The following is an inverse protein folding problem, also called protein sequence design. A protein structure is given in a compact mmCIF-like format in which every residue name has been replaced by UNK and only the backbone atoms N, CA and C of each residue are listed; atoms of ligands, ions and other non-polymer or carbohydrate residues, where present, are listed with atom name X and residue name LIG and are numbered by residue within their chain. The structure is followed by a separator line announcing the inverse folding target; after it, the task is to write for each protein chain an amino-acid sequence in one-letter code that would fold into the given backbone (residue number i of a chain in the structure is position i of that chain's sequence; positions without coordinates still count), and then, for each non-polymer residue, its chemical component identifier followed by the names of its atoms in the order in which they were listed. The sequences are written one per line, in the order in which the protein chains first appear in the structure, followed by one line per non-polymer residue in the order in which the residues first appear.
data_IF_894339959519
#
_entry.id   IF_894339959519
#
_cell.length_a   1.000
_cell.length_b   1.000
_cell.length_c   1.000
_cell.angle_alpha   90.00
_cell.angle_beta   90.00
_cell.angle_gamma   90.00
#
_symmetry.space_group_name_H-M   'P 1'
#
loop_
_entity.id
_entity.type
_entity.pdbx_description
1 polymer ?
#
# COMPACT_ATOMS: atom_id res chain seq x y z
N UNK A 1 -12.95 -1.60 -3.13
CA UNK A 1 -11.48 -2.12 -2.94
C UNK A 1 -10.86 -2.82 -4.00
N UNK A 2 -11.96 -3.81 -4.28
CA UNK A 2 -11.78 -4.86 -5.57
C UNK A 2 -11.17 -4.17 -6.90
N UNK A 3 -12.16 -3.55 -7.51
CA UNK A 3 -12.12 -2.74 -8.40
C UNK A 3 -10.35 -2.21 -8.42
N UNK A 4 -10.46 -0.83 -8.02
CA UNK A 4 -9.01 -0.47 -7.71
C UNK A 4 -7.92 -0.95 -7.59
N UNK A 5 -8.07 -2.27 -6.82
CA UNK A 5 -7.10 -3.22 -6.94
C UNK A 5 -7.02 -3.73 -8.43
N UNK A 6 -7.72 -4.26 -8.84
CA UNK A 6 -8.08 -4.57 -10.37
C UNK A 6 -7.47 -3.80 -11.57
N UNK A 7 -8.11 -2.80 -11.18
CA UNK A 7 -7.28 -1.39 -12.23
C UNK A 7 -5.56 -1.42 -12.17
N UNK A 8 -5.36 -1.37 -11.04
CA UNK A 8 -3.67 -1.30 -10.60
C UNK A 8 -3.20 -2.32 -11.38
N UNK A 9 -3.45 -3.64 -11.19
CA UNK A 9 -3.33 -5.05 -12.12
C UNK A 9 -3.04 -4.61 -13.31
N UNK A 10 -3.67 -4.05 -14.02
CA UNK A 10 -4.40 -3.84 -15.35
C UNK A 10 -3.47 -3.17 -15.47
N UNK A 11 -3.77 -1.72 -14.95
CA UNK A 11 -3.24 -0.03 -15.82
C UNK A 11 -2.06 -0.29 -14.95
N UNK A 12 -1.20 -0.67 -13.81
CA UNK A 12 0.06 -0.52 -13.42
C UNK A 12 1.02 -1.80 -13.82
N UNK A 13 0.54 -3.10 -13.62
CA UNK A 13 1.26 -3.73 -13.71
C UNK A 13 1.28 -4.46 -15.14
N UNK A 14 -0.01 -4.18 -15.76
CA UNK A 14 -0.01 -4.43 -17.56
C UNK A 14 -0.53 -5.72 -17.49
N UNK A 15 -1.27 -6.65 -16.21
CA UNK A 15 -1.62 -7.70 -16.18
C UNK A 15 -3.13 -8.06 -16.02
N UNK A 16 -3.55 -9.08 -16.05
CA UNK A 16 -4.69 -9.82 -16.09
C UNK A 16 -4.41 -11.02 -14.86
N UNK A 17 -6.07 -10.73 -14.31
CA UNK A 17 -5.40 -12.25 -13.34
C UNK A 17 -5.09 -13.56 -13.97
N UNK A 18 -5.23 -13.85 -14.81
CA UNK A 18 -5.02 -15.56 -15.16
C UNK A 18 -3.72 -15.63 -15.65
N UNK A 19 -2.65 -14.26 -15.68
CA UNK A 19 -1.60 -14.13 -16.01
C UNK A 19 -0.64 -13.68 -15.14
N UNK A 20 -1.40 -13.34 -13.76
CA UNK A 20 -0.78 -12.67 -12.86
C UNK A 20 0.27 -13.71 -12.00
N UNK A 21 1.41 -13.23 -11.68
CA UNK A 21 2.19 -13.96 -10.51
C UNK A 21 1.77 -13.42 -9.49
N UNK A 22 2.21 -13.96 -7.70
CA UNK A 22 2.03 -13.68 -6.21
C UNK A 22 3.26 -11.82 -5.86
N UNK A 23 3.88 -12.04 -7.23
CA UNK A 23 4.61 -10.56 -6.85
C UNK A 23 3.77 -9.51 -7.80
N UNK A 24 3.51 -9.64 -8.87
CA UNK A 24 2.06 -8.89 -9.38
C UNK A 24 1.05 -8.87 -8.53
N UNK A 25 0.55 -9.22 -7.81
CA UNK A 25 -0.69 -9.26 -6.90
C UNK A 25 -0.06 -8.40 -5.66
N UNK A 26 1.11 -8.25 -5.39
CA UNK A 26 1.21 -7.57 -4.19
C UNK A 26 1.82 -6.76 -4.93
N UNK A 27 2.33 -6.28 -5.71
CA UNK A 27 2.39 -4.53 -6.26
C UNK A 27 1.29 -3.93 -6.31
N UNK A 28 0.63 -4.77 -7.21
CA UNK A 28 -0.68 -4.28 -7.61
C UNK A 28 -2.01 -3.34 -6.25
N UNK A 29 -1.60 -4.66 -5.08
CA UNK A 29 -1.96 -4.19 -3.67
C UNK A 29 -1.91 -3.17 -2.99
N UNK A 30 -0.30 -2.80 -3.10
CA UNK A 30 1.02 -1.66 -2.61
C UNK A 30 0.71 -0.82 -3.17
N UNK A 31 0.15 -0.80 -4.48
CA UNK A 31 -0.30 0.87 -5.10
C UNK A 31 -0.97 1.01 -4.76
N UNK A 32 -2.17 0.11 -4.47
CA UNK A 32 -3.52 0.43 -4.02
C UNK A 32 -3.86 1.34 -2.71
N UNK A 33 -2.88 0.77 -1.38
CA UNK A 33 -2.43 1.13 -0.46
C UNK A 33 -1.75 2.67 -0.60
N UNK A 34 -0.63 2.65 -1.07
CA UNK A 34 0.45 3.96 -1.83
C UNK A 34 -1.00 5.06 -2.20
N UNK A 35 -1.86 4.76 -2.98
CA UNK A 35 -2.51 5.88 -3.36
C UNK A 35 -3.07 6.40 -1.78
N UNK A 36 -3.97 5.54 -1.49
CA UNK A 36 -4.69 5.76 -0.23
C UNK A 36 -3.73 6.74 0.85
N UNK A 37 -2.47 6.96 1.28
CA UNK A 37 -1.50 6.90 2.17
C UNK A 37 -1.10 8.65 1.00
N UNK A 38 -0.96 8.11 -0.39
CA UNK A 38 -0.71 9.95 -0.75
C UNK A 38 -1.77 10.64 -0.69
N UNK A 39 -3.25 10.60 -0.93
CA UNK A 39 -3.86 11.49 -0.46
C UNK A 39 -4.17 12.29 0.64
N UNK A 40 -3.89 11.55 2.04
CA UNK A 40 -3.04 11.99 3.01
C UNK A 40 -2.64 12.67 3.19
N UNK A 41 -1.26 11.96 2.90
CA UNK A 41 0.80 13.03 2.78
C UNK A 41 0.37 14.32 2.02
N UNK A 42 -0.34 14.69 0.74
CA UNK A 42 -0.26 15.60 0.20
C UNK A 42 -1.30 16.88 1.16
N UNK A 43 -2.55 16.17 1.40
CA UNK A 43 -3.49 17.12 2.43
C UNK A 43 -2.42 17.76 3.70
N UNK A 44 -1.66 16.87 4.51
CA UNK A 44 -0.78 17.26 5.15
C UNK A 44 0.55 18.18 4.99
N UNK A 45 0.74 17.86 3.61
CA UNK A 45 2.17 18.49 3.28
C UNK A 45 1.83 20.09 2.54
N UNK A 46 0.44 20.21 2.30
CA UNK A 46 -0.21 21.41 1.73
C UNK A 46 -0.15 22.14 3.09
N UNK A 47 -1.02 21.67 4.46
CA UNK A 47 -1.33 22.58 5.63
C UNK A 47 0.02 22.80 6.14
N UNK A 48 1.05 22.17 6.08
CA UNK A 48 2.04 22.30 6.93
C UNK A 48 2.94 23.58 6.03
N UNK A 49 3.16 23.60 4.92
CA UNK A 49 3.23 24.44 4.32
C UNK A 49 2.83 25.82 4.49
N UNK A 50 1.19 25.54 4.35
CA UNK A 50 0.65 27.11 4.22
C UNK A 50 0.65 27.47 5.88
N UNK A 51 0.25 26.58 6.62
CA UNK A 51 0.86 27.08 8.00
C UNK A 51 1.94 27.45 8.60
N UNK A 52 2.73 26.90 7.93
CA UNK A 52 4.36 27.58 8.36
C UNK A 52 4.99 26.70 9.09
N UNK A 53 4.23 25.86 9.27
CA UNK A 53 4.75 25.25 10.66
C UNK A 53 6.28 24.29 10.79
N UNK A 54 6.72 24.91 12.40
CA UNK A 54 8.17 24.48 12.51
C UNK A 54 8.11 23.17 12.75
N UNK A 55 8.97 22.36 11.52
CA UNK A 55 9.63 21.24 11.21
C UNK A 55 10.61 20.67 12.19
N UNK A 56 10.89 19.28 12.90
CA UNK A 56 11.96 18.60 13.94
C UNK A 56 11.82 17.34 12.78
N UNK A 57 13.46 17.89 12.21
CA UNK A 57 14.38 16.86 11.01
C UNK A 57 14.84 15.99 12.85
N UNK A 58 14.07 14.49 12.36
CA UNK A 58 15.25 13.48 12.68
C UNK A 58 16.26 12.92 12.16
N UNK A 59 17.47 12.89 12.55
CA UNK A 59 18.30 12.61 11.61
C UNK A 59 19.06 11.17 12.27
N UNK A 60 19.18 9.99 11.52
CA UNK A 60 19.63 8.84 12.24
C UNK A 60 20.77 8.23 11.33
N UNK A 61 21.99 7.51 11.48
CA UNK A 61 22.29 6.47 10.83
C UNK A 61 22.08 5.48 9.97
N UNK A 62 20.58 4.80 10.78
CA UNK A 62 20.15 3.69 10.64
C UNK A 62 18.83 3.57 10.73
N UNK A 63 17.87 3.55 9.69
CA UNK A 63 16.62 3.03 9.68
C UNK A 63 15.90 1.58 9.73
N UNK A 64 15.81 1.04 10.52
CA UNK A 64 14.90 -0.45 10.16
C UNK A 64 13.47 -0.13 10.25
N UNK A 65 12.55 0.18 9.30
CA UNK A 65 11.65 -0.01 8.74
C UNK A 65 10.74 -1.19 8.74
N UNK A 66 11.04 -1.84 8.19
CA UNK A 66 10.92 -3.61 8.32
C UNK A 66 9.21 -3.47 7.25
N UNK A 67 8.80 -4.64 7.27
CA UNK A 67 7.77 -4.46 5.86
C UNK A 67 6.67 -3.38 6.56
N UNK A 68 6.43 -3.05 5.02
CA UNK A 68 5.49 -1.77 5.45
C UNK A 68 4.01 -1.76 4.80
N UNK A 69 3.44 -3.35 4.14
CA UNK A 69 2.17 -3.26 3.83
C UNK A 69 1.52 -3.60 4.69
N UNK A 70 1.57 -4.17 5.53
CA UNK A 70 0.45 -4.87 6.89
C UNK A 70 0.53 -3.77 7.97
N UNK A 71 1.60 -3.23 7.71
CA UNK A 71 1.67 -1.95 8.97
C UNK A 71 0.72 -0.69 8.32
N UNK A 72 0.83 -0.88 7.09
CA UNK A 72 -0.01 0.59 6.74
C UNK A 72 -1.57 0.05 6.42
N UNK A 73 -1.99 -1.19 6.27
CA UNK A 73 -3.44 -1.49 6.10
C UNK A 73 -3.80 -1.42 7.46
N UNK A 74 -3.27 -1.78 8.81
CA UNK A 74 -3.63 -1.59 10.01
C UNK A 74 -3.79 0.30 10.55
N UNK A 75 -2.63 1.12 9.71
CA UNK A 75 -2.31 2.49 10.04
C UNK A 75 -3.58 3.41 9.63
N UNK A 76 -4.36 3.19 8.42
CA UNK A 76 -5.12 3.43 7.60
C UNK A 76 -6.55 2.50 8.30
N UNK A 77 -6.92 1.45 8.85
CA UNK A 77 -7.82 1.10 9.48
C UNK A 77 -8.84 -0.24 8.59
N UNK A 78 -7.70 -0.28 7.31
CA UNK A 78 -8.55 -1.05 6.23
C UNK A 78 -8.04 -2.60 6.37
N UNK A 79 -7.30 -3.12 7.32
CA UNK A 79 -6.64 -4.25 6.92
C UNK A 79 -8.01 -5.29 6.62
N UNK A 80 -9.52 -5.38 7.54
CA UNK A 80 -10.13 -6.38 7.48
C UNK A 80 -11.44 -5.83 5.91
N UNK A 81 -11.45 -5.13 5.63
CA UNK A 81 -12.01 -5.02 4.24
C UNK A 81 -11.03 -5.21 3.05
N UNK A 82 -9.50 -4.80 2.89
CA UNK A 82 -8.65 -5.25 2.05
C UNK A 82 -9.15 -6.85 2.21
N UNK A 83 -8.39 -7.47 3.52
CA UNK A 83 -8.88 -8.86 3.17
C UNK A 83 -9.68 -9.47 2.98
N UNK A 84 -10.95 -9.29 2.71
CA UNK A 84 -11.85 -9.64 2.51
C UNK A 84 -12.24 -9.26 0.98
N UNK A 85 -11.94 -8.35 0.69
CA UNK A 85 -12.01 -8.18 -0.94
C UNK A 85 -10.49 -8.80 -1.75
N UNK A 86 -9.57 -9.34 -1.06
CA UNK A 86 -8.39 -9.87 -1.34
C UNK A 86 -9.24 -11.45 -1.48
N UNK A 87 -9.56 -12.11 -0.16
CA UNK A 87 -9.74 -13.44 -0.36
C UNK A 87 -11.10 -13.30 -0.83
N UNK A 88 -12.25 -12.73 -1.54
CA UNK A 88 -13.25 -12.97 -2.73
C UNK A 88 -12.77 -12.95 -3.79
N UNK A 89 -11.67 -12.70 -3.99
CA UNK A 89 -11.11 -12.76 -5.69
C UNK A 89 -10.39 -14.57 -5.61
N UNK A 90 -10.53 -15.04 -4.33
CA UNK A 90 -9.65 -16.37 -4.25
C UNK A 90 -8.00 -15.96 -4.05
N UNK A 91 -7.37 -15.05 -3.69
CA UNK A 91 -6.26 -14.41 -3.32
C UNK A 91 -5.92 -14.41 -1.86
N UNK A 92 -5.03 -15.07 -1.42
CA UNK A 92 -4.51 -15.06 -0.17
C UNK A 92 -3.47 -13.45 0.14
N UNK A 93 -4.00 -13.00 0.96
CA UNK A 93 -3.25 -11.56 1.84
C UNK A 93 -2.16 -12.22 2.22
N UNK A 94 -1.90 -13.24 2.97
CA UNK A 94 -0.53 -13.68 3.61
C UNK A 94 0.31 -13.54 2.58
N UNK A 95 -0.16 -14.25 1.23
CA UNK A 95 1.56 -14.12 0.64
C UNK A 95 1.30 -13.04 0.15
N UNK A 96 0.86 -12.03 0.04
CA UNK A 96 1.61 -10.81 -0.20
C UNK A 96 2.17 -10.07 1.16
N UNK A 97 2.22 -10.39 2.26
CA UNK A 97 2.81 -10.25 3.40
C UNK A 97 4.11 -10.92 3.14
N UNK A 98 4.34 -11.73 2.50
CA UNK A 98 4.89 -12.73 2.55
C UNK A 98 6.23 -11.87 1.69
N UNK A 99 5.92 -11.61 0.33
CA UNK A 99 6.56 -11.22 -0.26
C UNK A 99 7.01 -9.53 0.30
N UNK A 100 6.21 -8.81 0.56
CA UNK A 100 6.58 -7.45 1.12
C UNK A 100 7.99 -7.72 2.14
N UNK A 101 7.80 -8.57 2.97
CA UNK A 101 9.17 -9.09 3.77
C UNK A 101 10.36 -9.61 2.77
N UNK A 102 10.42 -10.31 1.81
CA UNK A 102 11.42 -10.57 0.49
C UNK A 102 11.90 -9.67 -0.23
N UNK A 103 10.87 -8.42 -0.28
CA UNK A 103 11.51 -7.37 -1.33
C UNK A 103 12.37 -6.16 -0.07
#
# INVERSE_FOLDING_TARGET
MKRVFLEKLFYVQGKFPELATQTDYYLALAYTVRDLMLHRWVSTAAVYTTSRARTVAYFSAEYLLGPHLGNNLVNLGIYGEVRAAIESLGLDLRSAARTDRAA
#
